data_IF_965098097537
#
_entry.id   IF_965098097537
#
_cell.length_a   1.000
_cell.length_b   1.000
_cell.length_c   1.000
_cell.angle_alpha   90.00
_cell.angle_beta   90.00
_cell.angle_gamma   90.00
#
_symmetry.space_group_name_H-M   'P 1'
#
loop_
_entity.id
_entity.type
_entity.pdbx_description
1 polymer ?
#
# COMPACT_ATOMS: atom_id res chain seq x y z
N UNK A 1 52.53 -13.16 -45.25
CA UNK A 1 51.44 -14.15 -45.65
C UNK A 1 50.26 -14.85 -44.62
N UNK A 2 49.29 -13.99 -44.47
CA UNK A 2 47.69 -14.69 -44.67
C UNK A 2 47.43 -15.69 -44.21
N UNK A 3 45.86 -15.40 -43.89
CA UNK A 3 45.08 -14.83 -43.05
C UNK A 3 44.23 -14.44 -41.91
N UNK A 4 43.77 -13.90 -41.70
CA UNK A 4 42.10 -13.41 -40.22
C UNK A 4 41.64 -15.37 -40.72
N UNK A 5 41.50 -15.53 -39.55
CA UNK A 5 40.09 -15.85 -39.04
C UNK A 5 40.07 -15.63 -37.22
N UNK A 6 39.79 -14.27 -37.24
CA UNK A 6 39.46 -13.94 -35.79
C UNK A 6 37.56 -13.64 -36.06
N UNK A 7 37.07 -14.79 -35.99
CA UNK A 7 35.48 -14.94 -35.48
C UNK A 7 35.09 -16.03 -35.56
N UNK A 8 34.81 -16.40 -34.21
CA UNK A 8 33.87 -17.13 -32.67
C UNK A 8 33.91 -16.72 -31.59
N UNK A 9 33.67 -15.81 -31.07
CA UNK A 9 33.28 -15.13 -29.79
C UNK A 9 32.67 -14.53 -29.91
N UNK A 10 31.14 -14.37 -30.88
CA UNK A 10 30.06 -13.61 -31.20
C UNK A 10 28.94 -13.97 -32.00
N UNK A 11 28.29 -15.53 -30.77
CA UNK A 11 26.99 -15.83 -30.77
C UNK A 11 26.22 -15.71 -29.94
N UNK A 12 26.77 -15.20 -28.57
CA UNK A 12 25.79 -15.38 -27.38
C UNK A 12 24.74 -14.08 -26.71
N UNK A 13 24.92 -13.07 -27.84
CA UNK A 13 24.32 -11.97 -27.39
C UNK A 13 23.71 -11.34 -28.68
N UNK A 14 22.11 -12.39 -29.09
CA UNK A 14 21.13 -12.00 -29.71
C UNK A 14 19.88 -12.59 -28.85
N UNK A 15 19.55 -12.65 -27.78
CA UNK A 15 18.45 -11.99 -26.89
C UNK A 15 18.38 -11.45 -25.99
N UNK A 16 18.28 -9.67 -26.16
CA UNK A 16 17.61 -8.74 -25.41
C UNK A 16 17.64 -7.43 -26.25
N UNK A 17 16.81 -7.51 -27.70
CA UNK A 17 16.07 -6.63 -28.36
C UNK A 17 14.83 -6.39 -27.38
N UNK A 18 14.59 -6.16 -25.93
CA UNK A 18 13.42 -5.98 -25.59
C UNK A 18 12.86 -4.56 -26.57
N UNK A 19 12.35 -4.88 -27.23
CA UNK A 19 11.33 -3.12 -28.09
C UNK A 19 10.61 -3.15 -26.45
N UNK A 20 10.85 -2.13 -25.27
CA UNK A 20 9.74 -2.52 -24.25
C UNK A 20 9.20 -1.50 -23.86
N UNK A 21 7.83 -1.17 -25.05
CA UNK A 21 6.82 -0.67 -24.24
C UNK A 21 6.54 -1.30 -22.95
N UNK A 22 7.36 -0.23 -22.14
CA UNK A 22 7.50 -0.62 -20.51
C UNK A 22 5.71 -0.80 -19.85
N UNK A 23 5.58 -1.72 -19.96
CA UNK A 23 4.41 -2.00 -19.19
C UNK A 23 4.56 -2.56 -17.56
N UNK A 24 4.13 -1.67 -16.39
CA UNK A 24 4.76 -1.90 -15.16
C UNK A 24 4.17 -3.44 -14.95
N UNK A 25 5.28 -4.09 -14.52
CA UNK A 25 5.15 -5.33 -13.53
C UNK A 25 3.95 -5.46 -12.65
N UNK A 26 3.41 -6.78 -12.66
CA UNK A 26 2.61 -6.46 -10.86
C UNK A 26 3.53 -6.60 -9.61
N UNK A 27 4.88 -7.41 -9.82
CA UNK A 27 5.92 -6.75 -8.71
C UNK A 27 6.33 -5.50 -8.30
N UNK A 28 6.67 -4.70 -9.04
CA UNK A 28 6.81 -3.46 -9.22
C UNK A 28 5.48 -2.37 -8.85
N UNK A 29 4.49 -2.86 -9.22
CA UNK A 29 3.44 -1.73 -9.06
C UNK A 29 2.75 -2.37 -7.41
N UNK A 30 3.24 -3.93 -6.95
CA UNK A 30 2.86 -4.29 -5.43
C UNK A 30 3.80 -3.57 -4.75
N UNK A 31 5.43 -3.25 -4.77
CA UNK A 31 6.06 -2.62 -4.36
C UNK A 31 5.94 -0.92 -3.84
N UNK A 32 5.92 -0.41 -5.25
CA UNK A 32 4.89 1.07 -5.34
C UNK A 32 3.48 0.78 -4.33
N UNK A 33 2.47 0.03 -4.14
CA UNK A 33 2.35 0.23 -3.17
C UNK A 33 2.40 -0.01 -1.39
N UNK A 34 3.36 -0.56 -1.36
CA UNK A 34 3.97 -0.71 -0.20
C UNK A 34 4.55 0.00 0.26
N UNK A 35 5.46 0.99 -0.81
CA UNK A 35 5.56 2.20 -0.35
C UNK A 35 4.69 3.21 -0.29
N UNK A 36 3.64 3.09 -0.62
CA UNK A 36 2.27 4.54 -0.71
C UNK A 36 1.94 3.87 0.70
N UNK A 37 1.92 2.80 1.24
CA UNK A 37 1.14 2.42 2.46
C UNK A 37 2.44 2.94 3.85
N UNK A 38 3.35 3.00 3.44
CA UNK A 38 4.10 3.20 4.57
C UNK A 38 4.04 4.90 4.17
N UNK A 39 4.18 5.83 3.27
CA UNK A 39 4.05 7.12 3.43
C UNK A 39 2.47 7.44 4.06
N UNK A 40 1.45 6.55 4.38
CA UNK A 40 0.25 6.81 4.77
C UNK A 40 0.81 6.30 6.06
N UNK A 41 1.34 5.64 6.35
CA UNK A 41 1.86 5.27 7.91
C UNK A 41 2.46 6.58 8.18
N UNK A 42 3.36 7.58 7.84
CA UNK A 42 4.66 8.49 8.29
C UNK A 42 3.34 9.27 8.15
N UNK A 43 2.81 9.93 7.26
CA UNK A 43 1.40 11.05 7.27
C UNK A 43 0.54 10.81 8.47
N UNK A 44 -0.03 9.75 8.70
CA UNK A 44 -1.14 9.58 9.60
C UNK A 44 -0.04 9.75 11.57
N UNK A 45 0.68 10.20 11.60
CA UNK A 45 1.71 10.28 12.80
C UNK A 45 1.15 8.90 13.51
N UNK A 46 0.36 7.71 13.16
CA UNK A 46 -0.03 6.79 14.43
C UNK A 46 1.60 6.12 15.08
N UNK A 47 2.35 5.71 14.37
CA UNK A 47 3.51 5.60 15.03
C UNK A 47 4.49 6.23 15.91
N UNK A 48 4.31 8.00 15.69
CA UNK A 48 4.82 9.06 16.07
C UNK A 48 3.79 9.82 17.52
N UNK A 49 2.59 9.27 17.12
CA UNK A 49 2.37 10.22 18.49
C UNK A 49 1.93 9.13 19.77
N UNK A 50 1.48 9.17 20.77
CA UNK A 50 1.04 8.63 21.90
C UNK A 50 -0.42 9.29 22.15
N UNK A 51 -0.98 7.92 21.82
CA UNK A 51 -2.59 7.89 22.43
C UNK A 51 -2.55 8.12 23.80
N UNK A 52 -3.33 9.43 24.08
CA UNK A 52 -3.46 9.97 25.92
C UNK A 52 -4.98 10.34 25.50
N UNK A 53 -5.86 10.75 24.84
CA UNK A 53 -7.18 11.53 24.35
C UNK A 53 -7.66 10.67 22.84
N UNK A 54 -8.63 9.60 23.19
CA UNK A 54 -9.25 9.13 21.74
C UNK A 54 -10.14 10.50 20.65
N UNK A 55 -10.29 11.15 21.58
CA UNK A 55 -10.71 12.30 20.62
C UNK A 55 -9.99 13.20 20.27
N UNK A 56 -8.33 13.00 20.37
CA UNK A 56 -6.89 13.65 19.23
C UNK A 56 -7.19 12.51 17.59
N UNK A 57 -7.66 11.71 17.91
CA UNK A 57 -7.43 10.56 16.44
C UNK A 57 -8.80 10.54 15.94
N UNK A 58 -8.34 10.10 14.49
CA UNK A 58 -9.32 9.64 13.63
C UNK A 58 -9.39 8.71 12.87
N UNK A 59 -10.56 8.25 12.34
CA UNK A 59 -10.15 7.00 11.13
C UNK A 59 -10.86 6.88 10.13
N UNK A 60 -10.05 6.40 8.64
CA UNK A 60 -10.45 6.87 7.44
C UNK A 60 -10.16 5.36 6.67
N UNK A 61 -11.25 5.36 5.92
CA UNK A 61 -11.64 3.71 5.35
C UNK A 61 -10.40 3.80 3.93
N UNK A 62 -9.31 2.59 4.24
CA UNK A 62 -8.56 2.35 3.38
C UNK A 62 -8.40 1.60 1.91
N UNK A 63 -9.54 0.39 2.62
CA UNK A 63 -9.92 -0.85 1.61
C UNK A 63 -11.08 -1.23 2.26
N UNK A 64 -12.29 -1.81 1.30
CA UNK A 64 -13.29 -2.27 1.70
C UNK A 64 -13.12 -4.28 2.37
N UNK A 65 -11.74 -4.28 2.31
CA UNK A 65 -11.62 -5.67 3.04
C UNK A 65 -11.30 -5.39 4.24
N UNK A 66 -12.58 -6.63 5.15
CA UNK A 66 -11.82 -6.62 6.41
C UNK A 66 -11.14 -7.33 6.75
N UNK A 67 -9.94 -8.10 5.85
CA UNK A 67 -8.84 -8.42 6.87
C UNK A 67 -7.80 -7.68 7.45
N UNK A 68 -6.96 -8.15 8.09
CA UNK A 68 -5.77 -7.53 9.10
C UNK A 68 -6.69 -6.70 10.39
N UNK A 69 -6.14 -6.50 11.78
CA UNK A 69 -6.50 -5.65 12.88
C UNK A 69 -7.46 -4.73 12.93
N UNK A 70 -7.25 -3.98 11.24
CA UNK A 70 -7.96 -2.34 11.21
C UNK A 70 -9.10 -2.84 10.61
N UNK A 71 -9.40 -4.22 9.69
CA UNK A 71 -10.47 -4.89 8.93
C UNK A 71 -10.66 -3.29 7.83
N UNK A 72 -9.32 -2.82 6.94
CA UNK A 72 -9.25 -2.04 6.57
C UNK A 72 -9.39 -1.00 6.78
N UNK A 73 -9.57 0.05 7.75
CA UNK A 73 -9.41 0.73 7.83
C UNK A 73 -7.91 1.83 8.57
N UNK A 74 -7.85 2.98 8.40
CA UNK A 74 -6.56 3.54 9.08
C UNK A 74 -6.63 4.37 10.12
N UNK A 75 -6.16 4.27 11.29
CA UNK A 75 -6.03 5.77 12.33
C UNK A 75 -5.20 6.13 11.86
N UNK A 76 -5.21 7.96 12.21
CA UNK A 76 -4.62 8.84 12.21
C UNK A 76 -4.67 9.56 13.62
N UNK A 77 -3.68 10.65 13.70
CA UNK A 77 -3.89 11.63 14.59
C UNK A 77 -4.55 12.97 14.13
N UNK A 78 -4.83 13.87 15.02
CA UNK A 78 -5.21 14.92 14.49
C UNK A 78 -4.85 15.89 13.97
N UNK A 79 -3.59 15.75 14.74
CA UNK A 79 -2.07 16.31 14.53
C UNK A 79 -1.78 16.84 12.94
N UNK A 80 -1.85 14.86 12.23
CA UNK A 80 -1.69 14.99 10.70
C UNK A 80 -2.04 16.27 9.87
N UNK A 81 -1.59 16.26 8.70
CA UNK A 81 -1.61 17.33 7.54
C UNK A 81 -2.80 16.38 7.11
N UNK A 82 -3.95 16.26 7.06
CA UNK A 82 -5.23 16.06 6.69
C UNK A 82 -5.39 15.96 5.47
N UNK A 83 -4.92 17.04 4.30
CA UNK A 83 -4.95 17.04 3.26
C UNK A 83 -4.36 16.50 2.36
N UNK A 84 -3.08 16.25 2.82
CA UNK A 84 -1.53 15.28 2.45
C UNK A 84 -2.15 13.62 2.61
N UNK A 85 -2.51 13.56 3.69
CA UNK A 85 -3.11 12.31 4.05
C UNK A 85 -3.89 11.62 2.90
N UNK A 86 -4.76 12.45 2.88
CA UNK A 86 -6.51 11.71 2.03
C UNK A 86 -6.04 12.14 0.63
N UNK A 87 -5.36 13.20 0.05
CA UNK A 87 -4.66 12.61 -0.80
C UNK A 87 -3.60 11.53 -1.52
N UNK A 88 -2.67 11.02 -0.29
CA UNK A 88 -2.03 9.79 -0.05
C UNK A 88 -3.12 8.28 -0.34
N UNK A 89 -4.36 8.39 0.70
CA UNK A 89 -5.39 7.78 0.99
C UNK A 89 -6.15 7.32 -0.88
N UNK A 90 -6.68 8.34 -1.49
CA UNK A 90 -6.83 8.33 -2.43
C UNK A 90 -6.06 7.78 -3.58
N UNK A 91 -5.09 8.26 -3.78
CA UNK A 91 -3.87 7.93 -4.61
C UNK A 91 -3.59 6.17 -4.63
N UNK A 92 -3.66 5.68 -3.41
CA UNK A 92 -3.27 4.21 -2.50
C UNK A 92 -4.40 3.62 -3.13
N UNK A 93 -5.60 4.16 -3.06
CA UNK A 93 -7.35 2.82 -2.98
C UNK A 93 -7.69 3.21 -4.74
N UNK A 94 -6.92 3.93 -5.21
CA UNK A 94 -7.04 3.91 -6.49
C UNK A 94 -5.97 3.12 -7.51
N UNK A 95 -4.53 3.61 -7.47
CA UNK A 95 -3.79 2.18 -7.37
C UNK A 95 -3.95 0.76 -6.92
N UNK A 96 -4.47 0.63 -5.99
CA UNK A 96 -4.69 -0.82 -5.35
C UNK A 96 -5.76 -1.27 -5.92
N UNK A 97 -6.77 -0.58 -6.54
CA UNK A 97 -8.11 -1.08 -7.09
C UNK A 97 -7.65 -1.42 -8.39
N UNK A 98 -7.14 -0.86 -9.50
CA UNK A 98 -6.52 -1.26 -10.65
C UNK A 98 -5.14 -2.04 -10.83
N UNK A 99 -4.31 -2.55 -9.46
CA UNK A 99 -3.92 -3.29 -9.38
C UNK A 99 -4.87 -4.85 -9.29
N UNK A 100 -5.59 -4.92 -8.50
CA UNK A 100 -6.42 -6.15 -7.99
C UNK A 100 -7.25 -6.44 -9.18
N UNK A 101 -7.91 -5.31 -10.21
CA UNK A 101 -8.86 -5.60 -11.17
C UNK A 101 -7.14 -6.02 -12.38
N UNK A 102 -6.17 -5.44 -12.79
CA UNK A 102 -5.34 -5.35 -13.80
C UNK A 102 -4.90 -7.47 -13.58
N UNK A 103 -4.84 -7.62 -12.24
CA UNK A 103 -4.09 -9.02 -12.13
C UNK A 103 -4.78 -10.01 -11.29
N UNK A 104 -6.08 -9.56 -11.32
CA UNK A 104 -7.27 -10.63 -10.88
C UNK A 104 -6.75 -11.25 -9.36
N UNK A 105 -5.78 -10.35 -8.73
CA UNK A 105 -5.58 -10.96 -6.82
C UNK A 105 -6.60 -10.50 -6.14
N UNK A 106 -7.86 -11.05 -5.78
CA UNK A 106 -8.74 -10.61 -5.03
C UNK A 106 -8.42 -11.49 -3.50
N UNK A 107 -8.35 -11.07 -2.76
CA UNK A 107 -8.59 -11.75 -1.78
C UNK A 107 -9.81 -12.36 -0.84
N UNK A 108 -10.14 -12.91 -0.26
CA UNK A 108 -11.55 -13.90 0.14
C UNK A 108 -11.68 -13.29 1.23
N UNK A 109 -11.73 -11.67 1.82
CA UNK A 109 -11.81 -10.74 2.91
C UNK A 109 -13.36 -10.37 2.67
N UNK A 110 -14.17 -11.07 3.72
CA UNK A 110 -15.52 -10.03 3.82
C UNK A 110 -15.24 -8.47 4.36
N UNK A 111 -16.13 -7.91 3.81
CA UNK A 111 -16.29 -6.19 4.08
C UNK A 111 -16.89 -6.44 5.67
N UNK A 112 -16.20 -4.97 6.19
CA UNK A 112 -16.57 -5.41 7.51
C UNK A 112 -17.54 -3.70 7.66
N UNK A 113 -18.19 -3.47 9.05
CA UNK A 113 -18.56 -2.40 9.24
C UNK A 113 -17.73 -1.34 10.16
N UNK A 114 -18.00 -0.02 10.06
CA UNK A 114 -17.35 0.58 10.42
C UNK A 114 -16.85 0.28 11.48
N UNK A 115 -15.71 0.79 12.33
CA UNK A 115 -15.19 1.36 13.68
C UNK A 115 -16.24 1.96 14.17
N UNK A 116 -16.95 1.57 15.59
CA UNK A 116 -17.71 2.48 16.25
C UNK A 116 -17.00 3.76 17.23
N UNK A 117 -16.06 3.41 17.40
CA UNK A 117 -14.98 4.37 18.21
C UNK A 117 -13.46 4.02 18.20
N UNK A 118 -12.84 5.15 19.22
CA UNK A 118 -11.60 4.78 19.45
C UNK A 118 -11.27 4.48 20.48
N UNK A 119 -10.25 3.93 20.89
CA UNK A 119 -9.79 3.65 22.52
C UNK A 119 -8.11 3.75 22.24
N UNK A 120 -7.59 4.51 23.73
CA UNK A 120 -6.39 4.76 23.71
C UNK A 120 -6.11 3.14 24.93
N UNK A 121 -4.83 2.26 24.27
CA UNK A 121 -4.31 1.39 25.12
C UNK A 121 -2.53 1.39 24.73
N UNK A 122 -2.26 1.62 25.89
CA UNK A 122 -0.70 1.25 26.18
C UNK A 122 -0.17 2.77 25.51
N UNK A 123 -1.17 3.59 25.80
CA UNK A 123 -0.37 4.84 24.44
C UNK A 123 -0.62 4.48 23.05
N UNK A 124 -1.15 3.80 22.36
CA UNK A 124 -1.59 3.59 20.84
C UNK A 124 -3.39 3.58 20.78
N UNK A 125 -3.62 4.17 19.83
CA UNK A 125 -4.83 3.85 18.98
C UNK A 125 -5.38 2.99 18.72
N UNK A 126 -6.50 2.11 19.24
CA UNK A 126 -7.18 1.28 18.85
C UNK A 126 -8.77 1.47 18.18
N UNK A 127 -8.59 0.81 17.22
CA UNK A 127 -10.17 0.60 16.79
C UNK A 127 -11.02 -0.12 17.28
N UNK A 128 -12.39 0.30 17.78
CA UNK A 128 -13.54 -0.55 18.51
C UNK A 128 -14.07 -0.70 17.48
N UNK A 129 -14.86 -2.49 17.31
CA UNK A 129 -15.91 -2.53 16.71
C UNK A 129 -16.70 -2.65 17.65
N UNK A 130 -18.45 -2.92 16.67
CA UNK A 130 -19.45 -3.25 17.52
C UNK A 130 -19.95 -4.38 17.79
N UNK A 131 -18.70 -5.72 16.83
CA UNK A 131 -18.82 -6.85 16.96
C UNK A 131 -17.32 -7.27 16.61
N UNK A 132 -16.86 -7.90 17.75
CA UNK A 132 -15.60 -8.90 17.83
C UNK A 132 -16.03 -9.80 16.50
N UNK A 133 -14.88 -9.78 14.94
CA UNK A 133 -15.14 -11.29 14.17
C UNK A 133 -15.14 -12.56 15.12
#
# INVERSE_FOLDING_TARGET
MKKLSFILFSICLIFASCSSDNEESAEETSKRLDKMYNEIIELSLINSQTCTNPEEWGFELLSSSGCGTNRGYILYSKKADKAKLDAKINEYIKTKSEYVTKWNVLGDCAPTNAPTSINCVDGKAKLVFQNPL
#
